data_IF_811429247944
#
_entry.id   IF_811429247944
#
_cell.length_a   1.000
_cell.length_b   1.000
_cell.length_c   1.000
_cell.angle_alpha   90.00
_cell.angle_beta   90.00
_cell.angle_gamma   90.00
#
_symmetry.space_group_name_H-M   'P 1'
#
loop_
_entity.id
_entity.type
_entity.pdbx_description
1 polymer ?
#
# COMPACT_ATOMS: atom_id res chain seq x y z
N UNK A 1 18.33 -10.44 -2.65
CA UNK A 1 16.48 -10.45 -3.38
C UNK A 1 15.87 -9.18 -2.38
N UNK A 2 14.99 -8.44 -2.75
CA UNK A 2 14.74 -7.26 -2.19
C UNK A 2 13.47 -7.66 -1.08
N UNK A 3 13.36 -6.62 -0.41
CA UNK A 3 12.87 -7.18 0.86
C UNK A 3 11.80 -5.67 0.81
N UNK A 4 11.01 -6.05 1.43
CA UNK A 4 9.54 -4.95 1.92
C UNK A 4 10.19 -4.03 3.13
N UNK A 5 9.59 -3.12 3.75
CA UNK A 5 9.49 -2.60 4.75
C UNK A 5 8.77 -2.34 5.72
N UNK A 6 9.22 -2.17 6.92
CA UNK A 6 8.45 -2.24 7.82
C UNK A 6 6.88 -1.65 8.29
N UNK A 7 5.98 -2.11 8.29
CA UNK A 7 4.82 -1.31 8.48
C UNK A 7 4.62 0.01 8.92
N UNK A 8 4.03 1.00 8.54
CA UNK A 8 3.78 2.15 9.17
C UNK A 8 2.33 1.83 9.90
N UNK A 9 2.19 1.54 11.53
CA UNK A 9 0.60 1.35 11.75
C UNK A 9 1.29 2.21 12.94
N UNK A 10 -0.26 1.59 13.94
CA UNK A 10 -0.46 2.00 15.54
C UNK A 10 -1.62 1.20 15.48
N UNK A 11 -1.64 1.46 17.06
CA UNK A 11 -2.88 0.95 17.49
C UNK A 11 -4.15 1.69 17.28
N UNK A 12 -4.16 2.42 17.05
CA UNK A 12 -5.45 3.48 16.10
C UNK A 12 -5.95 3.22 15.21
N UNK A 13 -5.26 1.99 14.25
CA UNK A 13 -5.23 2.00 12.91
C UNK A 13 -6.70 1.34 12.69
N UNK A 14 -7.40 1.36 11.60
CA UNK A 14 -8.82 0.96 11.30
C UNK A 14 -9.03 0.48 9.90
N UNK A 15 -8.03 0.75 9.29
CA UNK A 15 -7.72 0.63 8.11
C UNK A 15 -6.01 0.59 7.60
N UNK A 16 -6.00 -0.45 6.58
CA UNK A 16 -4.55 -0.40 6.04
C UNK A 16 -4.59 -0.69 4.20
N UNK A 17 -3.62 0.25 4.13
CA UNK A 17 -3.33 0.17 2.26
C UNK A 17 -2.60 -0.94 2.34
N UNK A 18 -2.09 -1.88 1.19
CA UNK A 18 -1.21 -2.69 0.47
C UNK A 18 -0.97 -2.95 -0.30
N UNK A 19 0.40 -2.17 -0.79
CA UNK A 19 1.15 -2.01 -2.43
C UNK A 19 1.53 -3.47 -2.67
N UNK A 20 2.18 -4.06 -3.44
CA UNK A 20 3.04 -4.89 -4.02
C UNK A 20 4.06 -5.37 -3.00
N UNK A 21 4.94 -4.60 -3.52
CA UNK A 21 6.51 -4.51 -3.07
C UNK A 21 7.22 -2.90 -3.70
N UNK A 22 7.92 -2.57 -2.82
CA UNK A 22 8.46 -1.17 -3.16
C UNK A 22 9.17 -1.64 -4.36
N UNK A 23 8.92 -0.29 -5.33
CA UNK A 23 10.04 -0.49 -6.80
C UNK A 23 11.26 0.41 -6.24
N UNK A 24 12.13 0.21 -7.23
CA UNK A 24 13.64 0.61 -6.84
C UNK A 24 14.02 2.16 -6.54
N UNK A 25 13.30 3.00 -6.46
CA UNK A 25 13.34 4.55 -6.14
C UNK A 25 12.68 3.79 -4.62
N UNK A 26 11.82 3.70 -4.02
CA UNK A 26 11.57 3.38 -2.56
C UNK A 26 12.42 2.84 -2.42
N UNK A 27 13.12 1.81 -2.71
CA UNK A 27 14.39 0.77 -2.13
C UNK A 27 15.72 1.55 -1.73
N UNK A 28 15.82 2.51 -2.58
CA UNK A 28 16.95 3.57 -2.84
C UNK A 28 16.88 4.21 -1.72
N UNK A 29 15.58 4.87 -1.16
CA UNK A 29 15.43 5.83 -0.74
C UNK A 29 14.46 5.73 0.52
N UNK A 30 14.47 4.16 0.73
CA UNK A 30 13.76 3.91 1.85
C UNK A 30 12.35 4.44 2.68
N UNK A 31 11.68 4.44 1.22
CA UNK A 31 10.31 5.29 1.29
C UNK A 31 9.41 4.55 0.72
N UNK A 32 7.88 4.51 1.34
CA UNK A 32 7.20 3.95 0.57
C UNK A 32 6.33 5.29 -1.12
N UNK A 33 6.50 4.50 -2.29
CA UNK A 33 5.91 5.37 -3.28
C UNK A 33 6.86 6.88 -3.66
N UNK A 34 7.94 6.40 -3.34
CA UNK A 34 9.15 7.52 -3.56
C UNK A 34 9.23 8.01 -5.18
N UNK A 35 8.74 7.02 -5.93
CA UNK A 35 9.13 7.28 -7.72
C UNK A 35 8.49 9.08 -7.84
N UNK A 36 9.01 10.19 -8.23
CA UNK A 36 8.21 11.88 -8.50
C UNK A 36 7.41 11.40 -9.00
N UNK A 37 6.79 10.49 -9.93
CA UNK A 37 5.67 10.47 -10.90
C UNK A 37 4.52 9.53 -9.91
N UNK A 38 4.51 8.76 -9.13
CA UNK A 38 3.65 8.12 -8.71
C UNK A 38 2.90 8.85 -8.26
N UNK A 39 1.57 8.84 -8.19
CA UNK A 39 0.63 9.46 -7.41
C UNK A 39 0.45 9.58 -6.39
N UNK A 40 1.10 8.34 -5.67
CA UNK A 40 0.11 8.33 -4.06
C UNK A 40 0.18 9.00 -2.91
N UNK A 41 1.45 10.27 -3.10
CA UNK A 41 1.21 10.82 -1.62
C UNK A 41 0.58 12.01 -2.19
N UNK A 42 0.92 12.99 -3.61
CA UNK A 42 -0.16 13.81 -4.48
C UNK A 42 -1.47 13.35 -4.01
N UNK A 43 -2.36 12.18 -4.20
CA UNK A 43 -3.05 11.39 -3.66
C UNK A 43 -3.94 11.98 -2.72
N UNK A 44 -3.31 11.36 -1.43
CA UNK A 44 -3.39 11.55 0.03
C UNK A 44 -3.70 12.64 0.47
N UNK A 45 -2.41 13.52 -0.05
CA UNK A 45 -2.76 14.97 0.18
C UNK A 45 -3.95 15.57 0.07
N UNK A 46 -4.08 15.85 -1.46
CA UNK A 46 -5.67 15.42 -2.18
C UNK A 46 -6.73 15.48 -1.17
N UNK A 47 -6.95 14.32 -1.12
CA UNK A 47 -8.25 13.46 0.03
C UNK A 47 -7.92 14.04 1.10
N UNK A 48 -7.15 14.55 2.09
CA UNK A 48 -7.37 14.95 3.27
C UNK A 48 -7.03 16.23 3.61
N UNK A 49 -6.92 16.91 2.38
CA UNK A 49 -6.32 18.77 3.01
C UNK A 49 -5.09 19.16 3.22
N UNK A 50 -3.86 18.13 2.95
CA UNK A 50 -3.01 18.61 3.32
C UNK A 50 -1.92 19.33 2.05
N UNK A 51 -1.28 20.08 2.78
CA UNK A 51 -0.41 20.85 1.88
C UNK A 51 0.69 19.76 0.94
N UNK A 52 0.83 20.35 -0.42
CA UNK A 52 1.79 19.33 -1.19
C UNK A 52 2.75 19.72 -2.33
N UNK A 53 4.08 20.06 -1.91
CA UNK A 53 4.51 19.04 -1.80
C UNK A 53 4.64 18.81 -0.18
N UNK A 54 4.73 17.54 0.81
CA UNK A 54 4.98 17.38 1.76
C UNK A 54 6.42 17.74 2.40
N UNK A 55 6.84 18.55 3.12
CA UNK A 55 7.97 18.61 3.69
C UNK A 55 9.06 17.50 4.25
N UNK A 56 8.48 17.00 4.49
CA UNK A 56 9.06 15.18 4.73
C UNK A 56 8.98 14.29 4.86
N UNK A 57 9.45 13.12 5.04
CA UNK A 57 9.01 11.85 5.03
C UNK A 57 8.30 11.62 5.92
N UNK A 58 8.44 11.51 7.07
CA UNK A 58 7.25 11.79 8.33
C UNK A 58 6.26 12.37 8.62
N UNK A 59 6.07 13.37 7.62
CA UNK A 59 4.62 14.29 7.25
C UNK A 59 4.01 13.17 6.88
N UNK A 60 4.14 13.16 5.84
CA UNK A 60 3.77 11.41 4.83
C UNK A 60 3.11 11.26 5.68
N UNK A 61 3.87 9.85 6.63
CA UNK A 61 3.72 8.51 7.47
C UNK A 61 2.60 9.33 8.13
N UNK A 62 2.74 10.52 8.61
CA UNK A 62 2.17 11.04 10.41
C UNK A 62 0.64 11.46 9.47
N UNK A 63 0.44 12.12 8.35
CA UNK A 63 -0.96 11.87 7.42
C UNK A 63 -2.52 10.44 7.67
N UNK A 64 -1.39 9.68 7.47
CA UNK A 64 -2.01 8.35 7.36
C UNK A 64 -2.18 8.46 8.75
N UNK A 65 -1.03 8.09 9.64
CA UNK A 65 -1.85 7.74 10.97
C UNK A 65 -2.70 8.62 11.45
N UNK A 66 -2.50 9.97 11.44
CA UNK A 66 -3.39 10.63 11.81
C UNK A 66 -4.76 10.75 11.52
N UNK A 67 -5.17 10.05 10.19
CA UNK A 67 -6.50 8.87 9.53
C UNK A 67 -6.51 7.81 9.38
N UNK A 68 -6.27 7.28 11.05
CA UNK A 68 -5.82 5.64 11.63
C UNK A 68 -5.75 4.95 10.11
N UNK A 69 -4.74 5.41 9.69
CA UNK A 69 -4.67 4.78 7.95
C UNK A 69 -2.95 3.90 8.62
N UNK A 70 -2.77 2.57 8.07
CA UNK A 70 -1.36 1.99 8.48
C UNK A 70 -0.69 1.65 6.80
N UNK A 71 -0.03 1.62 6.56
CA UNK A 71 0.95 1.72 5.03
C UNK A 71 1.77 0.27 5.16
N UNK A 72 1.64 -0.93 4.39
CA UNK A 72 2.94 -1.42 4.50
C UNK A 72 2.70 -2.64 2.59
N UNK A 73 3.04 -3.52 2.18
CA UNK A 73 3.10 -4.21 1.22
C UNK A 73 2.52 -5.59 1.66
N UNK A 74 2.46 -6.62 0.62
CA UNK A 74 1.87 -7.71 0.36
C UNK A 74 3.08 -8.44 0.76
N UNK A 75 4.19 -8.40 -0.16
CA UNK A 75 4.89 -9.17 -0.36
C UNK A 75 6.43 -8.79 0.46
N UNK A 76 6.96 -9.65 1.34
CA UNK A 76 7.64 -9.60 1.87
C UNK A 76 8.94 -9.22 1.19
N UNK A 77 9.45 -10.84 0.42
CA UNK A 77 10.58 -10.84 -0.36
C UNK A 77 9.92 -11.19 -1.72
N UNK A 78 10.92 -11.06 -2.64
CA UNK A 78 10.74 -11.42 -3.70
C UNK A 78 11.55 -11.59 -5.22
N UNK A 79 12.28 -11.37 -6.21
CA UNK A 79 12.98 -11.43 -7.19
C UNK A 79 12.25 -10.70 -8.25
N UNK A 80 13.11 -9.52 -8.14
CA UNK A 80 12.18 -8.91 -9.40
C UNK A 80 13.18 -7.65 -10.03
N UNK A 81 13.33 -7.69 -11.37
CA UNK A 81 14.28 -7.10 -12.10
C UNK A 81 13.84 -5.05 -12.26
N UNK A 82 14.18 -4.18 -11.81
CA UNK A 82 13.18 -3.25 -12.04
C UNK A 82 11.96 -3.12 -11.13
N UNK A 83 11.16 -2.34 -11.51
CA UNK A 83 9.64 -2.08 -10.40
C UNK A 83 8.63 -2.22 -10.76
N UNK A 84 8.42 -3.00 -12.17
CA UNK A 84 7.36 -3.67 -12.81
C UNK A 84 6.86 -4.98 -11.80
N UNK A 85 5.31 -4.97 -11.55
CA UNK A 85 4.81 -6.03 -10.75
C UNK A 85 4.60 -6.88 -11.58
N UNK A 86 4.35 -6.82 -12.89
CA UNK A 86 4.79 -8.17 -13.75
C UNK A 86 6.13 -8.83 -13.46
N UNK A 87 6.95 -8.55 -13.75
CA UNK A 87 8.35 -8.92 -13.23
C UNK A 87 8.22 -9.61 -12.01
N UNK A 88 7.70 -9.41 -11.06
CA UNK A 88 7.69 -10.16 -9.54
C UNK A 88 7.74 -11.54 -9.43
N UNK A 89 8.81 -12.14 -9.36
CA UNK A 89 8.39 -13.63 -8.60
C UNK A 89 9.10 -13.61 -7.50
N UNK A 90 9.26 -15.22 -6.95
CA UNK A 90 9.46 -16.14 -5.99
C UNK A 90 8.89 -15.11 -4.75
N UNK A 91 7.40 -14.82 -4.85
CA UNK A 91 6.86 -14.02 -4.02
C UNK A 91 6.69 -14.81 -2.64
N UNK A 92 7.36 -13.87 -1.43
CA UNK A 92 6.94 -14.43 -0.51
C UNK A 92 6.04 -13.48 0.77
N UNK A 93 4.83 -14.17 1.00
CA UNK A 93 3.99 -13.04 1.81
C UNK A 93 4.78 -12.89 2.82
N UNK A 94 4.07 -11.30 3.70
CA UNK A 94 4.30 -11.34 4.90
C UNK A 94 3.11 -11.83 5.73
N UNK A 95 3.73 -11.57 7.14
CA UNK A 95 2.90 -12.48 7.60
C UNK A 95 2.01 -11.61 8.50
N UNK A 96 0.76 -11.78 7.17
CA UNK A 96 -0.34 -10.97 8.08
C UNK A 96 -1.38 -11.44 8.94
N UNK A 97 -1.30 -13.10 8.92
CA UNK A 97 -2.03 -13.43 10.33
C UNK A 97 -1.39 -13.04 11.75
N UNK A 98 -0.22 -12.99 11.94
CA UNK A 98 0.48 -12.04 13.03
C UNK A 98 0.22 -10.69 13.02
N UNK A 99 0.35 -10.08 11.89
CA UNK A 99 0.01 -8.51 12.14
C UNK A 99 -2.07 -8.47 12.43
N UNK A 100 -2.46 -8.85 11.66
CA UNK A 100 -3.67 -8.77 12.25
C UNK A 100 -4.51 -9.02 13.52
N UNK A 101 -3.27 -10.07 13.99
CA UNK A 101 -3.51 -10.36 15.45
C UNK A 101 -3.21 -9.17 16.90
N UNK A 102 -2.23 -8.57 15.72
CA UNK A 102 -1.29 -7.13 16.87
C UNK A 102 -2.22 -5.84 16.46
N UNK A 103 -2.81 -5.88 14.98
CA UNK A 103 -3.76 -4.56 15.18
C UNK A 103 -5.22 -5.15 14.90
N UNK A 104 -5.87 -6.03 15.81
CA UNK A 104 -7.33 -6.50 15.35
C UNK A 104 -8.64 -5.24 15.25
N UNK A 105 -8.26 -4.14 15.45
CA UNK A 105 -8.80 -2.86 15.14
C UNK A 105 -8.91 -2.37 13.31
N UNK A 106 -8.11 -3.12 13.08
CA UNK A 106 -7.95 -2.99 11.15
C UNK A 106 -9.18 -3.92 10.68
N UNK A 107 -10.13 -3.44 10.09
CA UNK A 107 -11.12 -4.02 9.25
C UNK A 107 -11.36 -4.18 7.85
N UNK A 108 -10.54 -3.34 7.63
CA UNK A 108 -11.27 -2.75 5.84
C UNK A 108 -9.61 -2.51 5.13
N UNK A 109 -9.28 -3.18 3.96
CA UNK A 109 -7.67 -3.30 3.39
C UNK A 109 -8.15 -2.88 2.12
N UNK A 110 -7.34 -2.17 1.44
CA UNK A 110 -7.27 -1.03 0.47
C UNK A 110 -6.00 -1.23 -0.26
N UNK A 111 -6.33 -2.18 -1.84
CA UNK A 111 -5.23 -2.69 -2.43
C UNK A 111 -5.08 -1.14 -3.57
N UNK A 112 -3.46 -1.32 -3.36
CA UNK A 112 -2.66 -0.21 -4.04
C UNK A 112 -2.56 -0.83 -5.50
N UNK A 113 -3.69 -1.30 -6.39
CA UNK A 113 -3.21 -2.36 -7.70
C UNK A 113 -3.85 -3.46 -7.51
N UNK A 114 -3.72 -4.25 -8.73
CA UNK A 114 -4.11 -5.66 -8.95
C UNK A 114 -2.94 -6.82 -8.39
N UNK A 115 -2.28 -6.28 -8.66
CA UNK A 115 -1.09 -7.63 -8.40
C UNK A 115 -1.00 -7.50 -6.98
N UNK A 116 -1.01 -6.21 -5.98
CA UNK A 116 -1.17 -6.09 -4.20
C UNK A 116 -1.95 -7.35 -3.85
N UNK A 117 -3.66 -6.97 -4.76
CA UNK A 117 -4.72 -7.84 -4.27
C UNK A 117 -4.93 -9.02 -4.80
N UNK A 118 -4.07 -9.61 -5.96
CA UNK A 118 -4.10 -10.84 -6.66
C UNK A 118 -3.14 -11.61 -5.95
N UNK A 119 -1.93 -10.84 -4.89
CA UNK A 119 -0.78 -11.66 -4.24
C UNK A 119 -1.60 -12.08 -3.18
N UNK A 120 -2.45 -11.27 -2.22
CA UNK A 120 -3.31 -10.95 -1.10
C UNK A 120 -3.98 -12.62 -1.36
N UNK A 121 -5.14 -12.53 -2.40
CA UNK A 121 -5.66 -13.35 -2.29
C UNK A 121 -5.28 -14.84 -2.23
N UNK A 122 -4.80 -15.16 -3.47
CA UNK A 122 -3.74 -16.08 -3.47
C UNK A 122 -3.23 -16.87 -2.33
N UNK A 123 -2.27 -16.04 -1.40
CA UNK A 123 -1.92 -16.67 -0.48
C UNK A 123 -2.54 -16.56 0.84
N UNK A 124 -3.73 -15.92 1.09
CA UNK A 124 -4.92 -16.24 1.99
C UNK A 124 -6.23 -16.57 1.47
N UNK A 125 -6.51 -16.56 0.80
CA UNK A 125 -7.99 -17.33 0.52
C UNK A 125 -8.82 -17.93 1.41
N UNK A 126 -8.08 -18.76 1.78
CA UNK A 126 -8.27 -19.82 2.93
C UNK A 126 -8.09 -19.45 4.46
N UNK A 127 -7.50 -18.83 4.46
CA UNK A 127 -7.33 -17.78 6.30
C UNK A 127 -8.41 -17.89 6.70
N UNK A 128 -8.67 -17.96 8.18
CA UNK A 128 -9.56 -17.75 8.41
C UNK A 128 -9.86 -16.04 8.88
N UNK A 129 -8.37 -15.84 9.33
CA UNK A 129 -8.66 -14.27 9.78
C UNK A 129 -8.87 -13.28 8.26
N UNK A 130 -9.03 -13.89 7.54
CA UNK A 130 -9.32 -13.18 5.82
C UNK A 130 -11.11 -12.79 5.58
N UNK A 131 -11.77 -13.53 6.51
CA UNK A 131 -12.99 -13.87 6.38
C UNK A 131 -13.29 -12.44 7.43
N UNK A 132 -12.94 -11.80 8.17
CA UNK A 132 -13.11 -10.42 8.98
C UNK A 132 -13.05 -9.39 8.26
N UNK A 133 -12.28 -9.24 7.12
CA UNK A 133 -12.04 -8.21 6.56
C UNK A 133 -12.89 -7.99 5.50
N UNK A 134 -12.88 -6.20 4.90
CA UNK A 134 -13.24 -6.14 4.49
C UNK A 134 -12.24 -5.35 2.91
N UNK A 135 -12.05 -6.49 2.27
CA UNK A 135 -10.87 -6.21 0.99
C UNK A 135 -11.56 -5.14 -0.30
N UNK A 136 -11.28 -4.30 -0.10
CA UNK A 136 -11.34 -3.35 -1.74
C UNK A 136 -10.11 -3.08 -2.45
N UNK A 137 -10.05 -3.40 -3.69
CA UNK A 137 -9.04 -3.26 -4.96
C UNK A 137 -9.08 -1.92 -5.36
N UNK A 138 -7.78 -1.29 -5.64
CA UNK A 138 -8.08 -0.25 -5.92
C UNK A 138 -7.00 0.32 -7.50
N UNK A 139 -7.05 0.92 -7.85
CA UNK A 139 -6.02 1.37 -9.01
C UNK A 139 -4.99 1.64 -8.83
N UNK A 140 -3.63 1.10 -9.16
CA UNK A 140 -2.29 1.59 -8.58
C UNK A 140 -2.36 2.96 -9.25
N UNK A 141 -1.69 3.60 -8.16
CA UNK A 141 -0.65 4.73 -8.28
C UNK A 141 0.43 4.66 -9.05
N UNK A 142 0.72 3.57 -9.49
CA UNK A 142 1.98 3.36 -10.46
C UNK A 142 1.80 4.75 -11.46
N UNK A 143 3.14 5.31 -12.11
CA UNK A 143 3.09 5.51 -13.42
C UNK A 143 3.07 4.46 -14.81
N UNK A 144 3.37 3.39 -13.60
CA UNK A 144 2.93 2.22 -14.83
C UNK A 144 1.99 2.04 -15.15
N UNK A 145 0.61 2.59 -15.03
CA UNK A 145 -0.83 2.53 -15.01
C UNK A 145 -1.37 3.66 -15.51
N UNK A 146 -0.55 4.24 -16.71
CA UNK A 146 -0.83 5.14 -17.56
C UNK A 146 -2.24 5.36 -18.37
N UNK A 147 -2.97 4.31 -18.06
CA UNK A 147 -4.67 4.41 -19.31
C UNK A 147 -5.61 4.92 -18.10
N UNK A 148 -5.39 5.71 -16.78
CA UNK A 148 -6.02 6.28 -15.56
C UNK A 148 -5.23 7.67 -15.74
N UNK A 149 -5.96 9.03 -15.72
CA UNK A 149 -5.64 10.06 -15.54
C UNK A 149 -5.68 10.36 -14.14
N UNK A 150 -4.76 11.41 -13.55
CA UNK A 150 -4.98 11.78 -11.65
C UNK A 150 -5.51 12.00 -11.31
N UNK A 151 -6.95 12.47 -12.05
CA UNK A 151 -8.39 13.16 -11.56
C UNK A 151 -9.35 11.19 -11.27
N UNK A 152 -9.27 10.39 -12.49
CA UNK A 152 -9.73 9.10 -12.18
C UNK A 152 -9.33 8.89 -10.89
N UNK A 153 -7.94 8.83 -11.05
CA UNK A 153 -7.06 7.70 -9.50
C UNK A 153 -7.69 8.37 -8.61
N UNK A 154 -7.89 9.49 -8.17
CA UNK A 154 -7.88 10.04 -7.28
C UNK A 154 -9.74 10.26 -7.06
N UNK A 155 -10.58 10.10 -8.09
CA UNK A 155 -11.98 9.77 -7.60
C UNK A 155 -11.95 8.41 -6.78
N UNK A 156 -11.51 7.01 -7.42
CA UNK A 156 -11.61 5.71 -7.39
C UNK A 156 -10.47 5.64 -5.69
N UNK A 157 -9.60 6.12 -5.25
CA UNK A 157 -9.12 6.26 -3.95
C UNK A 157 -9.80 7.17 -2.59
N UNK A 158 -11.42 7.84 -3.44
CA UNK A 158 -11.70 8.59 -2.45
C UNK A 158 -12.98 7.64 -1.49
N UNK A 159 -12.87 6.65 -1.70
CA UNK A 159 -13.10 5.57 -1.00
C UNK A 159 -12.94 5.48 0.69
N UNK A 160 -11.12 6.05 0.72
CA UNK A 160 -10.45 5.79 1.99
C UNK A 160 -11.32 7.16 2.87
N UNK A 161 -12.21 8.22 2.32
CA UNK A 161 -12.78 9.17 2.89
C UNK A 161 -13.91 8.42 4.53
#
# INVERSE_FOLDING_TARGET
MPECFAPSVDSACTKLILGSMPGVKSLEQAQYYAHPQNAFWRIMAKLFGAPYPFASYDDKLNLLLSHHIALWDVISTCARDGSLDSDIRNAVPNNFERFFKQYPQIKTVFFNGQKAHDSFIKAFKTASFANALTLVPLPSTSPANAHLSFDDKLRAWSVLL
#
